data_IF_526288783182
#
_entry.id   IF_526288783182
#
_cell.length_a   1.000
_cell.length_b   1.000
_cell.length_c   1.000
_cell.angle_alpha   90.00
_cell.angle_beta   90.00
_cell.angle_gamma   90.00
#
_symmetry.space_group_name_H-M   'P 1'
#
loop_
_entity.id
_entity.type
_entity.pdbx_description
1 polymer ?
#
# COMPACT_ATOMS: atom_id res chain seq x y z
N UNK A 1 -45.95 -47.33 -0.48
CA UNK A 1 -45.18 -46.39 -0.33
C UNK A 1 -45.38 -45.03 0.84
N UNK A 2 -45.97 -44.89 1.56
CA UNK A 2 -46.11 -43.63 2.15
C UNK A 2 -45.33 -43.02 3.16
N UNK A 3 -44.05 -44.47 3.70
CA UNK A 3 -42.95 -44.25 4.93
C UNK A 3 -41.61 -43.37 3.75
N UNK A 4 -41.45 -43.79 2.66
CA UNK A 4 -40.39 -43.00 2.21
C UNK A 4 -40.08 -41.17 1.99
N UNK A 5 -41.70 -40.66 1.96
CA UNK A 5 -41.73 -39.21 2.29
C UNK A 5 -41.32 -38.90 3.17
N UNK A 6 -41.87 -39.41 4.54
CA UNK A 6 -41.66 -38.50 6.10
C UNK A 6 -40.26 -38.68 6.26
N UNK A 7 -39.51 -39.90 5.61
CA UNK A 7 -37.99 -39.46 6.10
C UNK A 7 -37.43 -38.82 5.23
N UNK A 8 -37.35 -38.29 4.17
CA UNK A 8 -36.72 -37.20 3.53
C UNK A 8 -37.18 -36.15 3.68
N UNK A 9 -38.55 -35.81 4.46
CA UNK A 9 -38.93 -34.70 4.59
C UNK A 9 -38.10 -34.26 6.09
N UNK A 10 -37.63 -35.19 6.54
CA UNK A 10 -37.20 -35.34 8.08
C UNK A 10 -35.26 -34.71 8.10
N UNK A 11 -35.07 -34.80 6.99
CA UNK A 11 -33.45 -34.55 7.03
C UNK A 11 -33.46 -33.76 6.21
N UNK A 12 -34.23 -33.10 5.28
CA UNK A 12 -34.01 -31.57 4.73
C UNK A 12 -34.54 -30.65 5.94
N UNK A 13 -35.41 -30.72 6.69
CA UNK A 13 -35.88 -29.99 7.27
C UNK A 13 -34.31 -30.00 8.70
N UNK A 14 -34.02 -30.71 9.22
CA UNK A 14 -32.81 -31.13 9.57
C UNK A 14 -31.22 -30.44 9.08
N UNK A 15 -31.01 -30.23 7.75
CA UNK A 15 -29.82 -29.65 7.04
C UNK A 15 -29.96 -28.08 7.29
N UNK A 16 -31.64 -27.87 7.19
CA UNK A 16 -32.03 -26.14 6.73
C UNK A 16 -31.95 -25.76 8.34
N UNK A 17 -31.88 -26.88 9.55
CA UNK A 17 -31.65 -26.01 10.90
C UNK A 17 -30.04 -25.86 11.36
N UNK A 18 -29.37 -26.95 10.89
CA UNK A 18 -27.93 -27.07 11.10
C UNK A 18 -27.43 -25.44 10.29
N UNK A 19 -27.83 -25.16 9.37
CA UNK A 19 -27.28 -23.84 8.38
C UNK A 19 -27.80 -22.43 8.91
N UNK A 20 -28.84 -22.51 9.41
CA UNK A 20 -29.03 -21.01 10.63
C UNK A 20 -28.69 -20.83 11.78
N UNK A 21 -27.70 -22.18 12.29
CA UNK A 21 -27.27 -21.89 14.11
C UNK A 21 -26.06 -21.54 13.26
N UNK A 22 -25.39 -21.15 12.47
CA UNK A 22 -23.89 -20.97 12.65
C UNK A 22 -24.02 -19.13 12.54
N UNK A 23 -24.76 -18.15 12.27
CA UNK A 23 -25.52 -17.07 12.36
C UNK A 23 -25.04 -16.58 14.14
N UNK A 24 -24.62 -16.39 15.08
CA UNK A 24 -24.33 -16.17 16.20
C UNK A 24 -23.08 -14.74 16.29
N UNK A 25 -23.66 -13.92 15.60
CA UNK A 25 -23.28 -12.38 15.68
C UNK A 25 -22.91 -11.65 16.93
N UNK A 26 -21.46 -12.15 17.61
CA UNK A 26 -20.99 -11.63 18.24
C UNK A 26 -21.57 -9.89 18.19
N UNK A 27 -22.26 -9.72 18.98
CA UNK A 27 -22.08 -8.18 19.30
C UNK A 27 -21.45 -7.76 20.28
N UNK A 28 -19.83 -7.04 19.89
CA UNK A 28 -19.02 -6.51 20.83
C UNK A 28 -19.80 -5.25 21.20
N UNK A 29 -19.40 -5.55 22.85
CA UNK A 29 -20.30 -5.26 23.95
C UNK A 29 -18.49 -3.98 23.83
N UNK A 30 -18.96 -2.29 23.95
CA UNK A 30 -17.57 -1.68 24.21
C UNK A 30 -17.70 -1.52 25.64
N UNK A 31 -16.42 -2.09 26.29
CA UNK A 31 -16.40 -1.56 27.76
C UNK A 31 -16.97 0.06 27.82
N UNK A 32 -17.44 0.15 29.10
CA UNK A 32 -17.64 1.85 29.38
C UNK A 32 -16.62 2.02 29.43
N UNK A 33 -16.45 3.83 28.85
CA UNK A 33 -15.22 4.36 29.28
C UNK A 33 -15.14 4.52 31.11
N UNK A 34 -13.51 4.23 31.28
CA UNK A 34 -12.87 4.46 32.40
C UNK A 34 -13.16 5.96 32.47
N UNK A 35 -13.62 6.46 33.83
CA UNK A 35 -13.71 8.08 34.39
C UNK A 35 -12.09 8.23 35.16
N UNK A 36 -12.26 9.73 34.35
CA UNK A 36 -10.96 10.41 33.56
C UNK A 36 -9.83 10.77 35.23
N UNK A 37 -10.57 10.17 36.50
CA UNK A 37 -9.75 10.48 37.14
C UNK A 37 -8.83 9.49 37.77
N UNK A 38 -8.50 8.13 37.23
CA UNK A 38 -7.73 7.59 37.64
C UNK A 38 -6.78 7.35 36.41
N UNK A 39 -6.02 8.95 35.69
CA UNK A 39 -4.69 8.83 34.90
C UNK A 39 -3.64 9.22 35.40
N UNK A 40 -3.16 8.08 35.87
CA UNK A 40 -1.87 8.69 36.23
C UNK A 40 -0.34 9.48 35.23
N UNK A 41 -0.15 10.21 36.42
CA UNK A 41 0.56 11.08 35.30
C UNK A 41 2.04 10.59 34.09
N UNK A 42 2.03 10.97 32.87
CA UNK A 42 3.12 10.24 32.21
C UNK A 42 4.72 10.67 33.04
N UNK A 43 4.86 9.14 32.65
CA UNK A 43 6.42 9.38 33.31
C UNK A 43 7.45 10.25 32.62
N UNK A 44 8.52 11.19 33.07
CA UNK A 44 9.13 11.91 32.50
C UNK A 44 9.68 11.03 31.07
N UNK A 45 9.52 11.53 29.75
CA UNK A 45 10.16 11.72 28.55
C UNK A 45 11.42 11.41 28.43
N UNK A 46 12.83 10.38 29.04
CA UNK A 46 14.02 10.18 28.94
C UNK A 46 14.24 8.46 28.39
N UNK A 47 15.12 8.43 27.62
CA UNK A 47 15.36 7.32 27.20
C UNK A 47 14.66 6.52 26.46
N UNK A 48 15.45 5.82 25.34
CA UNK A 48 14.73 4.34 24.28
C UNK A 48 13.96 4.39 23.56
N UNK A 49 13.82 5.52 22.98
CA UNK A 49 12.98 5.62 21.46
C UNK A 49 13.77 5.20 20.24
N UNK A 50 13.75 4.11 19.45
CA UNK A 50 14.68 4.59 18.23
C UNK A 50 14.40 5.95 17.26
N UNK A 51 15.09 6.24 16.48
CA UNK A 51 14.69 7.54 15.40
C UNK A 51 13.29 7.38 14.85
N UNK A 52 13.30 5.96 14.43
CA UNK A 52 11.92 5.73 13.50
C UNK A 52 10.65 5.50 14.29
N UNK A 53 10.74 5.42 16.04
CA UNK A 53 10.11 5.64 16.95
C UNK A 53 9.31 6.71 17.43
N UNK A 54 10.49 7.81 17.42
CA UNK A 54 10.46 9.20 17.47
C UNK A 54 9.83 9.64 16.45
N UNK A 55 9.75 9.53 15.23
CA UNK A 55 9.17 10.12 13.77
C UNK A 55 7.74 9.62 14.10
N UNK A 56 7.36 8.10 14.50
CA UNK A 56 6.40 7.50 14.77
C UNK A 56 5.60 8.61 15.56
N UNK A 57 6.27 8.80 16.57
CA UNK A 57 5.56 9.33 17.99
C UNK A 57 4.90 10.73 17.42
N UNK A 58 6.36 11.66 16.57
CA UNK A 58 5.59 13.00 16.18
C UNK A 58 4.62 13.23 14.78
N UNK A 59 4.62 12.16 14.52
CA UNK A 59 3.50 11.73 13.19
C UNK A 59 2.33 11.82 13.93
N UNK A 60 2.04 11.00 15.08
CA UNK A 60 0.78 11.09 15.72
C UNK A 60 0.10 12.10 16.60
N UNK A 61 1.53 13.02 16.79
CA UNK A 61 1.26 13.62 17.54
C UNK A 61 0.63 14.93 16.66
N UNK A 62 0.97 15.21 15.52
CA UNK A 62 0.49 16.43 14.70
C UNK A 62 -0.64 15.74 14.37
N UNK A 63 -1.17 14.76 14.19
CA UNK A 63 -2.63 14.18 14.11
C UNK A 63 -3.36 14.27 15.33
N UNK A 64 -2.98 13.99 16.28
CA UNK A 64 -3.57 14.55 17.20
C UNK A 64 -4.52 16.07 17.53
N UNK A 65 -3.55 17.29 17.12
CA UNK A 65 -3.59 18.35 17.37
C UNK A 65 -4.15 18.71 16.35
N UNK A 66 -4.16 18.02 14.61
CA UNK A 66 -5.10 18.58 13.59
C UNK A 66 -6.38 18.13 14.22
N UNK A 67 -6.99 16.84 14.77
CA UNK A 67 -8.25 16.77 15.48
C UNK A 67 -8.89 17.87 16.35
N UNK A 68 -7.88 18.46 17.18
CA UNK A 68 -8.26 19.13 18.36
C UNK A 68 -8.37 20.62 17.77
N UNK A 69 -7.79 20.98 17.14
CA UNK A 69 -8.27 22.32 15.93
C UNK A 69 -9.86 22.06 15.60
N UNK A 70 -9.83 21.15 14.91
CA UNK A 70 -10.80 20.96 13.76
C UNK A 70 -11.98 20.89 14.99
N UNK A 71 -11.82 20.05 16.38
CA UNK A 71 -13.06 20.41 17.30
C UNK A 71 -13.39 21.82 17.78
N UNK A 72 -11.93 22.37 17.81
CA UNK A 72 -12.24 23.95 18.47
C UNK A 72 -12.80 24.83 17.39
N UNK A 73 -12.49 24.64 16.00
CA UNK A 73 -12.76 25.83 15.13
C UNK A 73 -13.70 24.50 14.28
N UNK A 74 -15.04 24.06 14.36
CA UNK A 74 -15.81 23.46 13.39
C UNK A 74 -16.21 24.04 12.17
N UNK A 75 -15.77 25.09 11.73
CA UNK A 75 -15.98 26.14 10.70
C UNK A 75 -15.20 26.24 9.43
N UNK A 76 -14.02 26.62 9.94
CA UNK A 76 -13.08 26.76 9.05
C UNK A 76 -12.59 25.75 7.87
N UNK A 77 -12.69 24.39 8.09
CA UNK A 77 -12.07 23.88 7.03
C UNK A 77 -13.61 23.37 5.74
N UNK A 78 -14.39 23.52 5.89
CA UNK A 78 -15.76 23.81 5.29
C UNK A 78 -15.79 24.14 4.04
N UNK A 79 -14.90 25.13 3.18
CA UNK A 79 -15.04 25.08 2.05
C UNK A 79 -15.82 24.51 1.08
N UNK A 80 -16.96 25.28 1.17
CA UNK A 80 -18.26 25.20 0.39
C UNK A 80 -17.78 24.66 -1.04
N UNK A 81 -17.70 23.77 -2.17
CA UNK A 81 -16.83 23.66 -3.11
C UNK A 81 -18.70 23.39 -3.75
N UNK A 82 -19.26 24.61 -4.43
CA UNK A 82 -19.95 24.90 -5.29
C UNK A 82 -19.71 23.94 -6.18
N UNK A 83 -21.13 22.89 -6.50
CA UNK A 83 -21.18 22.51 -7.75
C UNK A 83 -21.24 23.12 -8.89
N UNK A 84 -19.93 22.97 -9.74
CA UNK A 84 -19.82 23.55 -11.15
C UNK A 84 -21.18 23.39 -12.20
N UNK A 85 -21.86 24.41 -12.20
CA UNK A 85 -22.97 24.31 -13.67
C UNK A 85 -22.29 23.86 -14.81
N UNK A 86 -22.98 22.74 -14.98
CA UNK A 86 -22.35 21.33 -16.06
C UNK A 86 -23.06 22.31 -17.20
N UNK A 87 -22.14 23.13 -17.85
CA UNK A 87 -22.26 23.11 -19.05
C UNK A 87 -22.11 22.17 -19.99
N UNK A 88 -23.44 21.07 -20.63
CA UNK A 88 -23.16 20.37 -21.50
C UNK A 88 -23.07 20.39 -22.65
N UNK A 89 -21.54 20.83 -22.89
CA UNK A 89 -21.07 20.66 -23.99
C UNK A 89 -20.48 19.19 -24.71
N UNK A 90 -20.93 18.68 -25.86
CA UNK A 90 -20.58 17.52 -26.05
C UNK A 90 -19.27 17.09 -26.13
N UNK A 91 -19.44 15.76 -25.08
CA UNK A 91 -17.76 15.97 -24.60
C UNK A 91 -17.56 14.94 -26.34
N UNK A 92 -17.04 15.12 -26.90
CA UNK A 92 -15.80 14.48 -27.28
C UNK A 92 -14.79 13.83 -26.73
N UNK A 93 -14.76 12.80 -26.48
CA UNK A 93 -13.59 11.85 -25.66
C UNK A 93 -12.46 12.97 -26.36
N UNK A 94 -11.49 13.37 -25.67
CA UNK A 94 -10.01 13.57 -26.24
C UNK A 94 -9.66 12.27 -25.34
N UNK A 95 -9.21 12.10 -26.49
CA UNK A 95 -7.71 10.65 -26.23
C UNK A 95 -6.93 10.52 -24.96
N UNK A 96 -7.58 10.67 -23.94
CA UNK A 96 -6.75 10.73 -22.67
C UNK A 96 -5.45 10.29 -23.01
N UNK A 97 -4.67 10.90 -23.22
CA UNK A 97 -2.83 10.30 -23.29
C UNK A 97 -2.82 10.35 -21.50
N UNK A 98 -2.89 9.10 -21.39
CA UNK A 98 -2.25 8.19 -19.87
C UNK A 98 -1.07 9.20 -20.02
N UNK A 99 -1.27 10.09 -19.26
CA UNK A 99 0.42 10.39 -18.88
C UNK A 99 0.75 9.54 -17.55
N UNK A 100 1.63 8.67 -18.13
CA UNK A 100 2.45 7.48 -17.22
C UNK A 100 3.10 8.80 -16.27
N UNK A 101 3.46 8.26 -14.80
CA UNK A 101 4.19 9.30 -13.54
C UNK A 101 5.25 8.47 -14.51
N UNK A 102 6.31 9.70 -15.16
CA UNK A 102 7.37 9.47 -15.50
C UNK A 102 8.39 8.63 -15.10
N UNK A 103 8.97 7.33 -15.13
CA UNK A 103 9.25 6.77 -14.39
C UNK A 103 10.10 6.44 -13.79
N UNK A 104 9.96 6.66 -12.20
CA UNK A 104 11.47 7.12 -11.00
C UNK A 104 12.69 7.38 -11.81
N UNK A 105 12.86 8.77 -12.23
CA UNK A 105 14.27 9.87 -11.88
C UNK A 105 14.71 8.81 -10.41
N UNK A 106 15.71 8.36 -10.57
CA UNK A 106 16.43 7.99 -9.26
C UNK A 106 16.95 9.19 -8.41
N UNK A 107 16.17 9.45 -7.21
CA UNK A 107 16.50 10.79 -6.42
C UNK A 107 17.54 11.30 -5.86
N UNK A 108 18.69 10.41 -6.52
CA UNK A 108 20.07 10.31 -6.06
C UNK A 108 20.63 10.92 -6.62
N UNK A 109 21.58 11.82 -6.46
CA UNK A 109 22.42 13.38 -7.24
C UNK A 109 23.60 12.97 -7.82
N UNK A 110 24.13 11.78 -7.71
CA UNK A 110 25.70 11.41 -7.88
C UNK A 110 25.83 10.15 -8.50
N UNK A 111 26.80 10.31 -9.65
CA UNK A 111 27.67 9.23 -10.83
C UNK A 111 28.49 8.52 -10.12
N UNK A 112 27.91 7.89 -8.34
CA UNK A 112 29.18 7.22 -7.70
C UNK A 112 28.87 5.20 -8.28
N UNK A 113 30.19 4.96 -8.71
CA UNK A 113 29.85 3.98 -9.46
C UNK A 113 29.11 2.72 -8.51
N UNK A 114 29.58 2.86 -7.17
CA UNK A 114 29.12 1.85 -6.35
C UNK A 114 28.08 1.94 -6.12
N UNK A 115 27.19 3.25 -6.21
CA UNK A 115 25.72 3.42 -6.11
C UNK A 115 24.91 2.84 -7.35
N UNK A 116 25.27 2.83 -8.40
CA UNK A 116 24.93 2.41 -9.55
C UNK A 116 24.80 0.93 -9.95
N UNK A 117 26.03 0.52 -9.44
CA UNK A 117 25.71 -1.16 -9.17
C UNK A 117 24.74 -1.58 -7.88
N UNK A 118 24.68 -0.80 -6.82
CA UNK A 118 23.90 -1.01 -6.33
C UNK A 118 22.65 -1.06 -6.55
N UNK A 119 21.76 0.37 -7.25
CA UNK A 119 21.03 -0.26 -8.01
C UNK A 119 20.47 -0.47 -8.68
N UNK A 120 21.41 -1.07 -10.00
CA UNK A 120 20.99 -2.82 -10.36
C UNK A 120 20.87 -3.90 -9.91
N UNK A 121 21.55 -4.19 -8.80
CA UNK A 121 21.26 -5.49 -7.99
C UNK A 121 19.96 -5.20 -7.38
N UNK A 122 19.52 -4.04 -6.83
CA UNK A 122 18.31 -3.95 -6.24
C UNK A 122 16.84 -4.52 -7.39
N UNK A 123 17.39 -3.51 -8.63
CA UNK A 123 16.53 -3.73 -9.87
C UNK A 123 15.97 -5.43 -10.40
N UNK A 124 17.57 -6.43 -10.06
CA UNK A 124 17.61 -7.16 -10.57
C UNK A 124 16.80 -7.97 -9.15
N UNK A 125 17.16 -8.13 -7.76
CA UNK A 125 16.26 -8.52 -7.42
C UNK A 125 14.98 -8.76 -7.35
N UNK A 126 14.62 -7.30 -7.41
CA UNK A 126 12.99 -7.13 -6.98
C UNK A 126 12.56 -7.80 -8.13
N UNK A 127 13.27 -7.90 -9.60
CA UNK A 127 12.81 -8.48 -11.07
C UNK A 127 12.50 -9.96 -10.38
N UNK A 128 13.70 -10.73 -9.97
CA UNK A 128 13.70 -11.93 -9.36
C UNK A 128 12.35 -12.42 -8.44
N UNK A 129 12.04 -11.56 -7.47
CA UNK A 129 11.07 -12.04 -6.20
C UNK A 129 9.47 -11.75 -7.28
N UNK A 130 9.84 -11.04 -8.03
CA UNK A 130 8.15 -10.67 -8.70
C UNK A 130 7.88 -11.95 -9.65
N UNK A 131 9.04 -12.28 -10.21
CA UNK A 131 8.98 -12.84 -11.88
C UNK A 131 8.57 -14.73 -11.41
N UNK A 132 8.80 -15.22 -10.24
CA UNK A 132 9.20 -16.42 -9.78
C UNK A 132 9.75 -17.42 -10.62
N UNK A 133 10.70 -16.84 -11.20
CA UNK A 133 11.57 -17.83 -12.34
C UNK A 133 12.83 -18.36 -11.41
N UNK A 134 12.71 -19.83 -12.36
CA UNK A 134 13.67 -20.70 -11.42
C UNK A 134 15.33 -20.54 -11.79
N UNK A 135 15.14 -19.98 -13.32
CA UNK A 135 16.63 -19.07 -13.61
C UNK A 135 16.59 -18.06 -13.49
N UNK A 136 16.34 -17.03 -12.62
CA UNK A 136 16.16 -15.34 -12.59
C UNK A 136 17.53 -14.79 -12.64
N UNK A 137 18.02 -15.21 -12.10
CA UNK A 137 19.58 -14.71 -11.67
C UNK A 137 20.23 -14.89 -12.96
N UNK A 138 20.44 -15.75 -13.69
CA UNK A 138 20.79 -16.17 -14.93
C UNK A 138 20.66 -15.34 -15.89
N UNK A 139 19.27 -15.38 -16.10
CA UNK A 139 18.73 -14.06 -16.93
C UNK A 139 18.89 -12.64 -16.55
N UNK A 140 18.93 -12.37 -15.75
CA UNK A 140 19.39 -11.04 -14.98
C UNK A 140 20.62 -10.82 -15.56
N UNK A 141 21.47 -11.71 -15.18
CA UNK A 141 22.98 -11.62 -15.21
C UNK A 141 23.18 -11.31 -16.97
N UNK A 142 22.62 -12.38 -17.55
CA UNK A 142 22.71 -12.09 -19.24
C UNK A 142 22.67 -10.70 -19.71
N UNK A 143 21.15 -10.48 -18.84
CA UNK A 143 20.70 -8.84 -19.50
C UNK A 143 22.12 -7.85 -18.37
N UNK A 144 22.53 -7.92 -17.59
CA UNK A 144 23.02 -7.10 -17.18
C UNK A 144 24.80 -7.13 -17.82
N UNK A 145 24.51 -8.01 -18.19
CA UNK A 145 26.11 -8.14 -19.10
C UNK A 145 25.98 -7.53 -20.51
N UNK A 146 24.95 -8.00 -21.47
CA UNK A 146 24.71 -7.49 -22.30
C UNK A 146 24.74 -5.25 -21.81
N UNK A 147 23.87 -5.03 -21.31
CA UNK A 147 24.17 -3.91 -21.21
C UNK A 147 25.26 -2.61 -21.07
N UNK A 148 25.52 -4.01 -20.34
CA UNK A 148 27.59 -3.48 -19.70
C UNK A 148 28.47 -3.20 -20.79
N UNK A 149 27.78 -4.26 -22.40
CA UNK A 149 29.04 -3.77 -23.16
C UNK A 149 28.37 -2.91 -24.01
N UNK A 150 27.10 -2.58 -23.71
CA UNK A 150 27.06 -1.20 -24.84
C UNK A 150 27.37 -0.27 -23.81
N UNK A 151 27.58 0.03 -22.38
CA UNK A 151 28.03 1.19 -21.84
C UNK A 151 28.97 0.59 -21.43
N UNK A 152 30.24 0.57 -21.88
CA UNK A 152 31.51 0.69 -21.18
C UNK A 152 32.11 1.75 -20.23
N UNK A 153 31.69 2.87 -19.98
CA UNK A 153 31.60 3.70 -19.32
C UNK A 153 30.63 3.29 -17.54
N UNK A 154 31.59 3.16 -16.49
CA UNK A 154 30.39 3.03 -15.38
C UNK A 154 29.77 3.44 -14.73
N UNK A 155 29.86 4.98 -14.99
CA UNK A 155 29.56 6.43 -14.44
C UNK A 155 27.94 6.28 -14.98
N UNK A 156 27.77 5.10 -16.47
CA UNK A 156 26.78 5.83 -17.24
C UNK A 156 25.28 5.53 -16.61
N UNK A 157 24.38 6.14 -16.09
CA UNK A 157 23.17 5.89 -15.62
C UNK A 157 22.22 5.32 -16.49
N UNK A 158 22.64 5.36 -17.81
CA UNK A 158 21.81 4.68 -19.33
C UNK A 158 22.28 2.93 -19.28
N UNK A 159 22.61 2.39 -17.98
CA UNK A 159 23.37 1.15 -17.51
C UNK A 159 21.77 0.49 -16.58
N UNK A 160 21.62 1.46 -16.40
CA UNK A 160 20.21 1.34 -15.34
C UNK A 160 19.11 1.16 -16.01
N UNK A 161 18.64 2.18 -17.18
CA UNK A 161 17.50 2.09 -17.40
C UNK A 161 17.66 0.76 -18.58
N UNK A 162 18.83 0.65 -19.51
CA UNK A 162 19.20 -0.80 -20.04
C UNK A 162 18.68 -2.23 -19.27
N UNK A 163 18.92 -2.01 -18.28
CA UNK A 163 18.77 -3.43 -17.49
C UNK A 163 17.42 -3.49 -16.96
N UNK A 164 16.40 -2.32 -16.46
CA UNK A 164 15.27 -1.85 -16.35
C UNK A 164 14.64 -2.20 -17.47
N UNK A 165 14.65 -2.25 -18.70
CA UNK A 165 14.22 -2.38 -19.77
C UNK A 165 14.53 -4.07 -20.24
N UNK A 166 15.56 -4.06 -19.90
CA UNK A 166 15.62 -5.89 -20.40
C UNK A 166 15.08 -6.72 -19.60
N UNK A 167 14.79 -6.41 -18.28
CA UNK A 167 14.27 -6.80 -17.51
C UNK A 167 12.91 -6.93 -17.28
N UNK A 168 12.47 -6.02 -18.51
CA UNK A 168 10.44 -5.91 -18.00
C UNK A 168 9.37 -6.46 -19.49
N UNK A 169 10.32 -7.68 -19.87
CA UNK A 169 10.28 -8.42 -20.72
C UNK A 169 9.96 -9.67 -20.48
#
# INVERSE_FOLDING_TARGET
MKHAYLLHSFFTALAIFLVVNCSSVKVSERPPPIPSFYRPAPPPLQATHSPEELKKMEVLEKYRQMRQEEKENPGQYRQYVRPPQTIVRDYRPRDEQIIFPEENQSNYPTDDPARIEVEVRQNIDYFCIKTERTNCQEFATEKYEQCRGQFPHYDDRRIISCVKAGLRR
#
